data_IF_871963865363
#
_entry.id   IF_871963865363
#
_cell.length_a   1.000
_cell.length_b   1.000
_cell.length_c   1.000
_cell.angle_alpha   90.00
_cell.angle_beta   90.00
_cell.angle_gamma   90.00
#
_symmetry.space_group_name_H-M   'P 1'
#
loop_
_entity.id
_entity.type
_entity.pdbx_description
1 polymer ?
#
# COMPACT_ATOMS: atom_id res chain seq x y z
N UNK A 1 -31.53 -4.03 9.49
CA UNK A 1 -30.68 -3.52 9.59
C UNK A 1 -31.69 -2.29 9.90
N UNK A 2 -31.14 -0.97 10.39
CA UNK A 2 -31.51 0.00 10.89
C UNK A 2 -31.04 1.27 10.13
N UNK A 3 -31.73 2.25 10.01
CA UNK A 3 -31.02 3.82 9.45
C UNK A 3 -31.44 4.55 11.51
N UNK A 4 -30.72 4.96 11.32
CA UNK A 4 -30.01 5.86 12.14
C UNK A 4 -29.21 7.64 12.28
N UNK A 5 -29.59 8.86 12.46
CA UNK A 5 -29.47 9.86 12.45
C UNK A 5 -27.77 10.03 13.22
N UNK A 6 -27.42 10.51 12.33
CA UNK A 6 -25.43 10.42 12.54
C UNK A 6 -25.27 11.85 12.18
N UNK A 7 -25.87 13.62 12.93
CA UNK A 7 -25.32 14.53 12.37
C UNK A 7 -23.66 15.00 12.43
N UNK A 8 -23.64 15.49 11.31
CA UNK A 8 -21.87 15.94 11.06
C UNK A 8 -20.98 14.50 11.12
N UNK A 9 -21.66 13.46 11.42
CA UNK A 9 -20.26 12.18 11.35
C UNK A 9 -19.96 11.78 9.77
N UNK A 10 -18.65 12.44 9.90
CA UNK A 10 -18.62 11.78 8.29
C UNK A 10 -16.81 11.19 7.71
N UNK A 11 -16.23 10.72 9.39
CA UNK A 11 -15.02 9.77 9.38
C UNK A 11 -15.64 8.57 10.07
N UNK A 12 -15.07 7.78 10.24
CA UNK A 12 -15.06 6.34 10.52
C UNK A 12 -15.01 6.06 12.08
N UNK A 13 -14.01 7.34 12.17
CA UNK A 13 -13.99 7.47 13.61
C UNK A 13 -14.92 8.54 14.54
N UNK A 14 -15.45 9.16 14.27
CA UNK A 14 -16.71 9.97 14.56
C UNK A 14 -18.01 8.91 14.58
N UNK A 15 -18.36 8.61 13.54
CA UNK A 15 -18.93 7.53 13.10
C UNK A 15 -19.16 6.66 14.33
N UNK A 16 -18.19 5.45 14.62
CA UNK A 16 -17.64 4.60 15.67
C UNK A 16 -17.87 5.22 17.03
N UNK A 17 -17.23 6.54 17.37
CA UNK A 17 -17.08 7.14 18.41
C UNK A 17 -18.67 7.54 19.02
N UNK A 18 -19.58 7.77 18.06
CA UNK A 18 -20.96 8.50 18.28
C UNK A 18 -21.84 7.33 18.53
N UNK A 19 -21.68 6.04 17.49
CA UNK A 19 -22.44 4.39 17.94
C UNK A 19 -21.90 3.55 18.56
N UNK A 20 -20.54 4.33 19.51
CA UNK A 20 -20.36 2.69 20.71
C UNK A 20 -19.87 1.94 19.58
N UNK A 21 -18.90 2.36 19.03
CA UNK A 21 -18.42 0.63 18.10
C UNK A 21 -17.19 0.58 17.88
N UNK A 22 -16.51 -0.60 17.98
CA UNK A 22 -15.41 -0.99 17.07
C UNK A 22 -15.21 -0.40 15.48
N UNK A 23 -14.05 -0.04 15.12
CA UNK A 23 -13.85 0.25 13.61
C UNK A 23 -14.27 -0.93 13.10
N UNK A 24 -13.83 -2.21 13.46
CA UNK A 24 -13.75 -3.84 12.92
C UNK A 24 -15.41 -4.00 12.79
N UNK A 25 -16.53 -3.15 13.03
CA UNK A 25 -17.66 -3.10 13.16
C UNK A 25 -18.30 -2.45 12.33
N UNK A 26 -17.35 -1.16 11.78
CA UNK A 26 -17.77 -0.48 10.73
C UNK A 26 -17.19 -1.11 9.27
N UNK A 27 -18.17 -0.45 8.06
CA UNK A 27 -17.99 -1.00 6.90
C UNK A 27 -17.80 0.70 6.26
N UNK A 28 -16.52 1.02 5.54
CA UNK A 28 -16.21 2.02 4.71
C UNK A 28 -16.04 1.79 3.63
N UNK A 29 -16.64 3.30 2.70
CA UNK A 29 -16.19 3.50 1.35
C UNK A 29 -15.13 4.01 1.00
N UNK A 30 -14.28 3.23 -0.44
CA UNK A 30 -12.92 4.30 -0.25
C UNK A 30 -13.49 4.21 -2.32
N UNK A 31 -13.38 5.36 -2.71
CA UNK A 31 -13.43 5.68 -4.06
C UNK A 31 -12.38 5.66 -4.99
N UNK A 32 -12.56 5.30 -6.53
CA UNK A 32 -11.43 5.24 -7.19
C UNK A 32 -12.65 5.82 -8.33
N UNK A 33 -11.98 6.02 -9.20
CA UNK A 33 -11.54 6.16 -10.89
C UNK A 33 -10.92 5.46 -12.15
N UNK A 34 -11.54 4.57 -13.18
CA UNK A 34 -10.47 4.63 -14.26
C UNK A 34 -10.32 5.47 -14.65
N UNK A 35 -8.55 5.44 -15.00
CA UNK A 35 -8.13 6.57 -16.08
C UNK A 35 -8.33 6.44 -17.44
N UNK A 36 -9.37 5.11 -17.72
CA UNK A 36 -9.89 5.09 -18.48
C UNK A 36 -11.07 5.61 -19.27
N UNK A 37 -11.80 5.73 -18.43
CA UNK A 37 -13.25 6.49 -19.02
C UNK A 37 -14.18 6.94 -17.76
N UNK A 38 -13.00 7.89 -16.51
CA UNK A 38 -13.54 8.21 -15.34
C UNK A 38 -14.65 7.30 -14.35
N UNK A 39 -14.52 6.02 -14.92
CA UNK A 39 -15.94 5.48 -14.51
C UNK A 39 -16.08 5.19 -12.75
N UNK A 40 -16.79 5.35 -12.30
CA UNK A 40 -16.85 4.96 -10.57
C UNK A 40 -16.52 3.84 -10.20
N UNK A 41 -15.77 3.68 -8.62
CA UNK A 41 -15.42 2.23 -8.77
C UNK A 41 -15.33 2.57 -6.70
N UNK A 42 -16.78 1.74 -6.11
CA UNK A 42 -17.09 2.25 -4.64
C UNK A 42 -16.46 1.03 -4.32
N UNK A 43 -15.44 1.13 -3.72
CA UNK A 43 -14.72 -0.35 -2.63
C UNK A 43 -15.34 0.02 -1.29
N UNK A 44 -15.84 -1.28 -1.08
CA UNK A 44 -16.46 -1.54 0.62
C UNK A 44 -15.35 -2.53 1.13
N UNK A 45 -14.72 -1.92 2.35
CA UNK A 45 -13.55 -2.55 3.28
C UNK A 45 -14.21 -2.55 4.73
N UNK A 46 -13.85 -3.27 5.69
CA UNK A 46 -14.02 -2.97 6.93
C UNK A 46 -13.15 -1.67 7.43
N UNK A 47 -13.73 -1.03 8.38
CA UNK A 47 -13.49 0.66 8.45
C UNK A 47 -11.79 0.49 9.32
N UNK A 48 -11.61 -0.40 9.66
CA UNK A 48 -9.82 -0.39 10.22
C UNK A 48 -9.05 -0.63 8.96
N UNK A 49 -9.52 -0.87 8.09
CA UNK A 49 -8.53 -1.71 6.79
C UNK A 49 -8.23 -0.52 5.60
N UNK A 50 -7.39 -0.24 5.19
CA UNK A 50 -7.12 0.51 3.79
C UNK A 50 -6.76 -0.34 2.26
N UNK A 51 -7.35 0.35 1.13
CA UNK A 51 -7.10 -0.33 0.41
C UNK A 51 -5.89 -0.41 -0.43
N UNK A 52 -5.35 -1.60 -0.88
CA UNK A 52 -3.93 -1.54 -1.72
C UNK A 52 -4.86 -0.96 -3.16
N UNK A 53 -3.65 0.46 -3.68
CA UNK A 53 -3.96 0.27 -5.05
C UNK A 53 -3.83 -0.81 -5.96
N UNK A 54 -2.47 -0.98 -5.91
CA UNK A 54 -1.49 -1.91 -6.76
C UNK A 54 -2.63 -3.04 -6.59
N UNK A 55 -3.26 -3.89 -5.61
CA UNK A 55 -3.99 -5.14 -5.68
C UNK A 55 -5.17 -4.98 -6.10
N UNK A 56 -5.87 -3.35 -6.67
CA UNK A 56 -7.37 -2.80 -6.85
C UNK A 56 -7.05 -3.25 -8.34
N UNK A 57 -5.63 -2.25 -8.70
CA UNK A 57 -4.96 -2.33 -10.20
C UNK A 57 -5.26 -3.65 -10.90
N UNK A 58 -4.65 -4.49 -9.99
CA UNK A 58 -4.50 -5.86 -10.84
C UNK A 58 -5.41 -6.40 -10.97
N UNK A 59 -6.52 -6.19 -10.23
CA UNK A 59 -7.44 -7.05 -10.46
C UNK A 59 -8.77 -6.51 -11.20
N UNK A 60 -8.39 -5.38 -11.32
CA UNK A 60 -9.67 -4.78 -12.57
C UNK A 60 -8.36 -4.62 -13.93
N UNK A 61 -7.32 -5.35 -14.37
CA UNK A 61 -6.49 -4.68 -14.98
C UNK A 61 -6.23 -3.27 -16.25
N UNK A 62 -6.63 -2.60 -15.17
CA UNK A 62 -6.27 -1.41 -15.83
C UNK A 62 -5.84 0.20 -14.54
N UNK A 63 -4.88 1.04 -14.97
CA UNK A 63 -4.98 1.85 -14.14
C UNK A 63 -5.92 2.55 -13.29
N UNK A 64 -5.96 2.93 -12.05
CA UNK A 64 -7.24 3.71 -11.33
C UNK A 64 -6.41 5.08 -10.55
N UNK A 65 -6.99 6.21 -10.43
CA UNK A 65 -6.84 6.93 -9.63
C UNK A 65 -7.90 7.21 -8.48
N UNK A 66 -7.31 8.38 -7.17
CA UNK A 66 -8.52 8.35 -6.09
C UNK A 66 -9.71 9.18 -7.16
N UNK A 67 -11.01 8.55 -6.47
CA UNK A 67 -12.22 8.86 -7.32
C UNK A 67 -12.63 10.82 -6.56
N UNK A 68 -12.50 11.46 -7.24
CA UNK A 68 -13.31 12.95 -7.13
C UNK A 68 -14.78 12.92 -7.12
N UNK A 69 -15.68 12.81 -5.84
CA UNK A 69 -17.19 12.99 -6.29
C UNK A 69 -17.55 14.61 -6.62
N UNK A 70 -18.36 14.21 -7.83
CA UNK A 70 -18.88 15.78 -7.50
C UNK A 70 -20.44 15.11 -7.52
N UNK A 71 -21.42 16.57 -7.57
CA UNK A 71 -22.81 16.73 -7.80
C UNK A 71 -23.37 15.73 -8.39
N UNK A 72 -23.13 15.54 -9.93
CA UNK A 72 -23.79 14.86 -10.82
C UNK A 72 -23.56 13.58 -10.40
N UNK A 73 -22.18 13.27 -10.02
CA UNK A 73 -22.17 11.85 -9.40
C UNK A 73 -23.01 10.46 -8.92
N UNK A 74 -23.96 11.18 -8.32
CA UNK A 74 -24.83 10.35 -7.40
C UNK A 74 -24.51 9.82 -6.53
N UNK A 75 -23.36 10.07 -5.47
CA UNK A 75 -22.55 9.56 -4.95
C UNK A 75 -22.37 10.33 -3.63
N UNK A 76 -22.99 10.09 -2.19
CA UNK A 76 -23.33 10.99 -1.21
C UNK A 76 -21.45 11.06 -0.56
N UNK A 77 -20.45 11.83 -1.34
CA UNK A 77 -19.61 12.01 -0.15
C UNK A 77 -19.40 12.29 1.55
N UNK A 78 -19.07 11.09 2.16
CA UNK A 78 -18.77 11.20 3.49
C UNK A 78 -19.82 9.78 4.52
N UNK A 79 -20.69 9.69 3.22
CA UNK A 79 -22.46 8.63 3.29
C UNK A 79 -22.32 7.52 2.61
N UNK A 80 -21.13 7.25 2.02
CA UNK A 80 -21.46 5.92 1.07
C UNK A 80 -21.77 4.62 1.31
N UNK A 81 -23.20 4.20 1.19
CA UNK A 81 -23.42 2.66 1.71
C UNK A 81 -23.50 1.59 0.30
N UNK A 82 -23.34 0.36 0.61
CA UNK A 82 -23.79 -0.18 -0.32
C UNK A 82 -25.03 -0.62 -0.87
N UNK A 83 -26.05 -0.25 0.33
CA UNK A 83 -27.33 -0.78 0.48
C UNK A 83 -28.31 0.69 -0.64
N UNK A 84 -29.37 0.35 -1.29
CA UNK A 84 -29.53 1.25 -2.52
C UNK A 84 -28.96 2.33 -2.83
N UNK A 85 -27.45 1.83 -3.25
CA UNK A 85 -26.41 2.99 -4.27
C UNK A 85 -26.83 2.61 -5.91
N UNK A 86 -27.37 3.65 -6.21
CA UNK A 86 -27.98 4.17 -7.38
C UNK A 86 -26.87 4.88 -7.95
N UNK A 87 -25.92 4.97 -7.94
CA UNK A 87 -24.79 5.46 -8.89
C UNK A 87 -24.24 4.55 -10.09
N UNK A 88 -23.70 5.09 -11.01
CA UNK A 88 -23.43 4.03 -12.19
C UNK A 88 -22.18 4.29 -11.75
N UNK A 89 -21.79 2.73 -10.96
CA UNK A 89 -20.52 2.90 -10.44
C UNK A 89 -19.98 1.22 -10.66
N UNK A 90 -19.23 0.80 -10.88
CA UNK A 90 -18.52 -0.72 -10.38
C UNK A 90 -18.55 -0.72 -8.57
N UNK A 91 -19.54 -1.37 -8.16
CA UNK A 91 -18.94 -2.11 -6.92
C UNK A 91 -18.20 -3.33 -6.02
N UNK A 92 -17.76 -2.89 -5.59
CA UNK A 92 -16.32 -4.21 -4.94
C UNK A 92 -16.74 -4.48 -3.40
N UNK A 93 -16.55 -5.35 -3.34
CA UNK A 93 -16.36 -6.12 -1.38
C UNK A 93 -14.75 -6.47 -1.14
N UNK A 94 -14.33 -6.20 -0.29
CA UNK A 94 -13.37 -6.44 0.19
C UNK A 94 -13.62 -7.90 1.09
N UNK A 95 -12.45 -8.78 0.56
CA UNK A 95 -12.53 -10.53 1.18
C UNK A 95 -12.84 -9.98 3.14
N UNK A 96 -12.37 -8.97 3.53
CA UNK A 96 -12.49 -8.35 5.13
C UNK A 96 -14.18 -8.64 5.96
N UNK A 97 -14.56 -8.30 4.40
CA UNK A 97 -16.36 -8.10 4.98
C UNK A 97 -17.00 -9.39 5.07
N UNK A 98 -16.17 -10.57 4.24
CA UNK A 98 -17.22 -11.97 4.52
C UNK A 98 -17.57 -12.48 5.65
N UNK A 99 -18.72 -12.60 5.79
CA UNK A 99 -19.64 -13.35 7.02
C UNK A 99 -19.47 -12.29 8.33
N UNK A 100 -19.13 -11.26 7.93
CA UNK A 100 -19.36 -10.27 8.75
C UNK A 100 -21.04 -9.96 9.07
N UNK A 101 -21.29 -9.57 10.25
CA UNK A 101 -22.44 -9.47 10.88
C UNK A 101 -22.98 -8.18 11.81
N UNK A 102 -23.38 -7.40 11.48
CA UNK A 102 -24.00 -6.22 12.73
C UNK A 102 -22.73 -4.92 12.36
N UNK A 103 -22.52 -4.77 11.00
CA UNK A 103 -22.07 -4.07 10.67
C UNK A 103 -22.60 -2.07 10.50
N UNK A 104 -22.13 -1.28 10.76
CA UNK A 104 -22.21 -0.48 10.49
C UNK A 104 -21.61 0.17 9.60
N UNK A 105 -22.53 1.17 8.26
CA UNK A 105 -22.15 1.65 7.12
C UNK A 105 -22.65 3.03 6.56
N UNK A 106 -22.60 3.09 5.61
CA UNK A 106 -23.08 4.52 5.09
C UNK A 106 -24.32 4.01 4.63
N UNK A 107 -25.61 5.38 4.33
CA UNK A 107 -27.23 5.13 4.37
C UNK A 107 -27.29 6.03 2.97
N UNK A 108 -26.59 6.41 2.11
CA UNK A 108 -26.35 7.18 0.93
C UNK A 108 -27.39 8.22 1.29
N UNK A 109 -27.33 9.03 2.45
CA UNK A 109 -27.90 10.21 2.63
C UNK A 109 -27.29 11.06 3.84
N UNK A 110 -27.10 12.39 3.85
CA UNK A 110 -26.59 13.26 4.25
C UNK A 110 -26.75 13.16 6.09
N UNK A 111 -26.02 12.56 6.93
CA UNK A 111 -26.52 12.52 8.30
C UNK A 111 -27.00 11.18 8.84
N UNK A 112 -27.32 10.60 8.05
CA UNK A 112 -27.23 9.19 7.98
C UNK A 112 -26.52 7.69 8.01
N UNK A 113 -26.54 6.83 8.74
CA UNK A 113 -25.81 5.59 8.51
C UNK A 113 -27.10 4.35 9.13
N UNK A 114 -26.38 2.94 8.50
CA UNK A 114 -27.55 2.23 8.89
C UNK A 114 -26.32 1.06 9.83
N UNK A 115 -27.14 0.38 10.71
CA UNK A 115 -26.66 0.03 11.88
C UNK A 115 -27.30 -1.76 11.33
N UNK A 116 -26.81 -2.69 12.21
CA UNK A 116 -26.95 -4.23 11.55
C UNK A 116 -26.94 -4.36 10.35
N UNK A 117 -26.32 -4.21 9.72
CA UNK A 117 -25.60 -4.98 8.33
C UNK A 117 -24.99 -6.13 8.24
N UNK A 118 -25.70 -7.11 7.77
CA UNK A 118 -25.42 -8.37 7.68
C UNK A 118 -24.91 -8.84 6.55
N UNK A 119 -23.66 -8.57 5.62
CA UNK A 119 -22.88 -8.94 4.40
C UNK A 119 -23.74 -10.41 3.89
N UNK A 120 -24.22 -11.43 4.32
CA UNK A 120 -24.99 -12.59 3.70
C UNK A 120 -26.28 -12.37 3.63
N UNK A 121 -27.05 -11.48 4.49
CA UNK A 121 -28.11 -11.48 4.21
C UNK A 121 -28.98 -10.47 3.10
N UNK A 122 -28.09 -9.41 3.18
CA UNK A 122 -27.99 -7.69 2.61
C UNK A 122 -27.58 -8.47 1.10
N UNK A 123 -26.49 -9.35 0.61
CA UNK A 123 -25.76 -8.99 -0.39
C UNK A 123 -25.02 -11.13 -0.36
N UNK A 124 -26.36 -11.47 -0.20
CA UNK A 124 -25.78 -13.22 -0.75
C UNK A 124 -24.99 -13.87 -1.38
N UNK A 125 -25.26 -12.97 -2.88
CA UNK A 125 -24.53 -13.12 -4.35
C UNK A 125 -22.89 -12.32 -4.39
N UNK A 126 -22.63 -11.56 -3.18
CA UNK A 126 -21.63 -10.95 -3.30
C UNK A 126 -20.73 -11.97 -3.38
N UNK A 127 -19.40 -11.25 -4.68
CA UNK A 127 -17.84 -11.68 -5.02
C UNK A 127 -17.42 -10.56 -3.84
N UNK A 128 -16.37 -11.33 -3.43
CA UNK A 128 -15.00 -10.98 -2.53
C UNK A 128 -13.19 -10.80 -2.83
N UNK A 129 -13.50 -9.59 -3.12
CA UNK A 129 -12.08 -9.38 -3.64
C UNK A 129 -11.04 -9.06 -2.49
N UNK A 130 -9.64 -9.48 -2.72
CA UNK A 130 -8.62 -9.03 -1.76
C UNK A 130 -7.87 -7.69 -2.18
N UNK A 131 -8.19 -6.56 -1.76
CA UNK A 131 -8.22 -5.52 -2.09
C UNK A 131 -7.32 -4.28 -0.58
N UNK A 132 -7.71 -5.30 0.77
CA UNK A 132 -7.31 -4.23 1.63
C UNK A 132 -5.65 -4.60 1.75
N UNK A 133 -4.88 -3.94 2.14
CA UNK A 133 -3.37 -3.70 2.49
C UNK A 133 -3.12 -4.66 3.95
N UNK A 134 -1.66 -5.34 3.70
CA UNK A 134 -1.42 -6.00 5.06
C UNK A 134 -1.35 -5.11 6.28
N UNK A 135 -1.76 -5.44 7.21
CA UNK A 135 -1.59 -4.79 8.76
C UNK A 135 -0.74 -6.07 9.67
N UNK A 136 -0.29 -5.12 10.77
CA UNK A 136 0.66 -5.64 11.91
C UNK A 136 -0.71 -6.60 12.85
N UNK A 137 0.30 -8.13 12.72
CA UNK A 137 -0.54 -9.02 13.10
C UNK A 137 -1.99 -9.46 12.24
N UNK A 138 -1.44 -9.31 10.87
CA UNK A 138 -1.94 -10.09 10.19
C UNK A 138 -2.14 -11.40 9.45
N UNK A 139 -2.97 -12.38 9.13
CA UNK A 139 -3.11 -13.54 9.07
C UNK A 139 -2.26 -13.92 7.91
N UNK A 140 -1.66 -14.72 7.93
CA UNK A 140 -0.48 -15.50 6.80
C UNK A 140 -1.17 -16.10 6.27
N UNK A 141 -1.15 -16.15 4.85
CA UNK A 141 -1.79 -17.05 3.81
C UNK A 141 -1.62 -18.32 4.05
N UNK A 142 -0.28 -18.60 3.93
CA UNK A 142 0.24 -19.77 4.06
C UNK A 142 0.17 -20.85 5.06
N UNK A 143 0.40 -19.89 6.18
CA UNK A 143 0.47 -20.90 7.59
C UNK A 143 -1.25 -20.61 8.51
N UNK A 144 -1.86 -19.94 8.19
CA UNK A 144 -3.10 -19.27 8.70
C UNK A 144 -2.97 -18.77 10.19
N UNK A 145 -2.08 -18.82 10.72
CA UNK A 145 -1.75 -17.34 11.74
C UNK A 145 -1.66 -16.10 11.51
N UNK A 146 -1.87 -15.29 12.53
CA UNK A 146 -1.63 -14.09 12.97
C UNK A 146 -0.46 -13.66 13.22
N UNK A 147 0.73 -13.80 12.21
CA UNK A 147 2.27 -13.69 12.51
C UNK A 147 2.62 -12.53 11.37
N UNK A 148 1.91 -12.01 10.88
CA UNK A 148 2.66 -10.77 10.22
C UNK A 148 3.33 -9.85 10.88
N UNK A 149 4.34 -9.38 9.96
CA UNK A 149 5.10 -8.01 11.01
C UNK A 149 5.32 -7.09 10.10
N UNK A 150 4.79 -6.06 10.26
CA UNK A 150 5.94 -4.90 9.63
C UNK A 150 6.72 -4.20 9.90
N UNK A 151 7.59 -3.92 9.02
CA UNK A 151 9.22 -3.28 9.41
C UNK A 151 9.17 -2.42 8.52
N UNK A 152 10.20 -1.26 8.43
CA UNK A 152 10.50 -0.18 7.55
C UNK A 152 11.91 -0.73 7.23
N UNK A 153 12.45 -0.33 5.80
CA UNK A 153 13.22 -0.91 5.58
C UNK A 153 14.32 0.31 4.55
N UNK A 154 15.52 0.47 4.58
CA UNK A 154 15.71 1.39 3.81
C UNK A 154 16.24 0.52 2.16
N UNK A 155 15.40 0.85 1.03
CA UNK A 155 16.05 0.48 -0.27
C UNK A 155 17.03 0.83 -0.94
N UNK A 156 18.06 -0.12 -0.45
CA UNK A 156 19.23 0.14 -1.08
C UNK A 156 19.66 -0.44 -2.60
N UNK A 157 19.38 -0.95 -3.45
CA UNK A 157 19.01 -2.10 -4.39
C UNK A 157 17.50 -2.55 -5.09
N UNK A 158 17.76 -2.47 -5.99
CA UNK A 158 15.93 -3.17 -6.78
C UNK A 158 16.50 -4.20 -8.46
N UNK A 159 15.66 -5.46 -8.23
CA UNK A 159 15.68 -5.98 -9.26
C UNK A 159 14.64 -5.67 -10.39
N UNK A 160 14.63 -5.43 -11.50
CA UNK A 160 13.44 -4.49 -12.43
C UNK A 160 12.89 -5.39 -13.59
N UNK A 161 11.99 -6.33 -13.13
CA UNK A 161 11.70 -7.40 -14.40
C UNK A 161 11.18 -6.71 -15.37
N UNK A 162 12.00 -6.18 -16.46
CA UNK A 162 11.03 -5.36 -17.42
C UNK A 162 10.41 -5.98 -18.69
N UNK A 163 10.76 -6.91 -18.30
CA UNK A 163 10.27 -7.86 -19.70
C UNK A 163 10.19 -7.14 -21.41
N UNK A 164 9.56 -7.13 -22.16
CA UNK A 164 9.56 -6.65 -23.61
C UNK A 164 8.99 -5.12 -23.21
N UNK A 165 8.48 -4.73 -22.26
CA UNK A 165 8.30 -3.23 -22.59
C UNK A 165 9.13 -2.37 -23.63
N UNK A 166 10.44 -2.43 -23.28
CA UNK A 166 11.55 -1.09 -24.02
C UNK A 166 12.24 -1.99 -25.46
N UNK A 167 12.22 -3.03 -24.87
CA UNK A 167 12.43 -3.85 -26.41
C UNK A 167 11.23 -3.94 -27.40
N UNK A 168 10.03 -3.79 -27.12
CA UNK A 168 8.41 -3.52 -28.09
C UNK A 168 8.65 -2.29 -28.42
N UNK A 169 8.52 -1.35 -27.35
CA UNK A 169 9.06 -0.19 -28.38
C UNK A 169 9.77 0.66 -29.26
N UNK A 170 11.03 -0.08 -29.10
CA UNK A 170 12.02 0.18 -29.50
C UNK A 170 12.26 -0.41 -30.97
N UNK A 171 11.06 -1.72 -30.99
CA UNK A 171 11.20 -2.45 -32.14
C UNK A 171 12.64 -3.57 -32.39
N UNK A 172 13.22 -3.75 -31.43
CA UNK A 172 14.28 -4.28 -30.89
C UNK A 172 13.86 -5.84 -30.87
N UNK A 173 14.30 -6.79 -32.30
CA UNK A 173 14.16 -7.80 -32.14
C UNK A 173 15.62 -8.87 -32.47
N UNK A 174 15.28 -10.11 -32.65
CA UNK A 174 16.60 -10.94 -32.65
C UNK A 174 15.90 -12.19 -33.30
N UNK A 175 16.60 -12.85 -34.19
CA UNK A 175 16.28 -14.15 -35.10
C UNK A 175 16.63 -15.35 -33.94
N UNK A 176 15.87 -16.35 -33.84
CA UNK A 176 16.67 -17.41 -33.15
C UNK A 176 16.83 -18.48 -33.70
N UNK A 177 16.93 -19.95 -33.58
CA UNK A 177 17.67 -21.38 -33.76
C UNK A 177 16.91 -21.18 -35.20
N UNK A 178 15.69 -21.44 -34.91
CA UNK A 178 14.57 -21.89 -36.07
C UNK A 178 13.75 -20.42 -37.04
N UNK A 179 14.51 -19.67 -36.79
CA UNK A 179 14.27 -18.34 -37.54
C UNK A 179 13.16 -17.36 -37.24
N UNK A 180 12.14 -17.30 -36.48
CA UNK A 180 11.43 -17.03 -35.59
C UNK A 180 11.91 -15.82 -34.85
N UNK A 181 11.29 -14.70 -35.00
CA UNK A 181 11.18 -12.89 -34.48
C UNK A 181 10.58 -12.88 -33.33
N UNK A 182 12.26 -12.47 -32.48
CA UNK A 182 11.26 -12.32 -30.90
C UNK A 182 12.17 -11.10 -30.16
N UNK A 183 11.24 -10.55 -29.52
CA UNK A 183 11.85 -9.38 -28.35
C UNK A 183 12.47 -9.62 -27.05
N UNK A 184 13.76 -9.69 -27.18
CA UNK A 184 14.76 -9.45 -25.74
C UNK A 184 13.40 -9.45 -24.94
N UNK A 185 13.75 -10.22 -23.44
CA UNK A 185 12.89 -9.97 -21.95
C UNK A 185 14.84 -9.07 -21.75
N UNK A 186 14.36 -8.12 -20.86
CA UNK A 186 15.02 -7.06 -20.46
C UNK A 186 14.87 -7.58 -18.96
N UNK A 187 16.13 -7.46 -17.74
CA UNK A 187 16.24 -7.02 -16.08
C UNK A 187 17.04 -5.98 -16.13
N UNK A 188 16.58 -5.19 -15.31
CA UNK A 188 17.70 -4.30 -14.99
C UNK A 188 18.28 -4.12 -13.60
N UNK A 189 19.07 -4.25 -13.14
CA UNK A 189 19.60 -4.11 -11.46
C UNK A 189 20.75 -2.70 -10.85
N UNK A 190 19.86 -2.28 -10.19
CA UNK A 190 19.95 -1.33 -9.68
C UNK A 190 20.71 -1.47 -7.81
N UNK A 191 21.77 -0.19 -7.77
CA UNK A 191 22.06 -0.43 -6.83
C UNK A 191 22.26 1.08 -6.26
N UNK A 192 21.64 1.75 -5.03
CA UNK A 192 21.97 3.14 -4.89
C UNK A 192 23.22 3.68 -3.88
N UNK A 193 24.68 3.50 -4.63
CA UNK A 193 25.11 3.63 -3.88
C UNK A 193 25.54 4.33 -2.87
N UNK A 194 25.16 5.69 -3.04
CA UNK A 194 25.21 6.92 -1.97
C UNK A 194 23.98 6.39 -1.05
N UNK A 195 23.10 6.16 -1.18
CA UNK A 195 21.83 5.48 -0.34
C UNK A 195 22.33 4.22 0.50
N UNK A 196 23.30 3.81 -0.20
CA UNK A 196 24.08 2.54 0.73
C UNK A 196 24.89 2.77 1.79
N UNK A 197 25.71 3.39 1.01
CA UNK A 197 26.50 4.64 2.30
C UNK A 197 26.01 5.46 3.56
N UNK A 198 24.74 6.00 3.09
CA UNK A 198 24.14 6.80 4.28
C UNK A 198 23.21 5.65 4.87
N UNK A 199 22.85 4.39 4.35
CA UNK A 199 22.31 3.06 5.07
C UNK A 199 23.19 2.72 6.19
N UNK A 200 24.27 2.44 5.84
CA UNK A 200 25.75 2.16 6.56
C UNK A 200 26.15 2.96 7.71
N UNK A 201 25.88 4.33 7.85
CA UNK A 201 25.89 5.00 9.08
C UNK A 201 24.82 5.19 9.80
N UNK A 202 23.53 4.87 8.76
CA UNK A 202 22.22 5.35 9.99
C UNK A 202 22.16 3.61 10.55
N UNK A 203 22.74 2.42 10.54
CA UNK A 203 23.12 1.33 11.20
C UNK A 203 23.83 1.69 11.90
N UNK A 204 25.18 1.92 11.72
CA UNK A 204 26.42 2.16 12.47
C UNK A 204 26.71 3.52 12.59
N UNK A 205 26.58 4.11 14.07
CA UNK A 205 26.78 4.80 14.32
C UNK A 205 26.84 5.27 16.17
N UNK A 206 27.43 6.35 16.59
CA UNK A 206 27.44 6.60 18.21
C UNK A 206 27.28 7.84 18.29
N UNK A 207 27.06 8.59 19.09
CA UNK A 207 26.90 10.13 19.46
C UNK A 207 27.94 11.03 19.34
N UNK A 208 29.45 10.34 18.53
CA UNK A 208 30.18 11.13 17.89
C UNK A 208 30.17 10.66 16.25
N UNK A 209 29.71 9.94 15.27
CA UNK A 209 29.54 10.12 13.95
C UNK A 209 29.49 8.57 13.73
N UNK A 210 29.64 8.43 12.63
CA UNK A 210 29.50 6.94 11.86
C UNK A 210 30.85 5.98 12.15
N UNK A 211 30.54 4.64 12.38
CA UNK A 211 31.44 3.57 13.03
C UNK A 211 31.18 2.88 11.84
N UNK A 212 32.16 3.26 11.16
CA UNK A 212 32.21 2.33 9.92
C UNK A 212 32.57 0.60 9.91
N UNK A 213 32.02 -0.89 9.51
CA UNK A 213 32.72 -1.87 9.38
C UNK A 213 33.77 -1.91 8.92
N UNK A 214 34.55 -2.70 9.70
CA UNK A 214 36.03 -3.32 9.13
C UNK A 214 35.93 -3.10 7.65
N UNK A 215 34.83 -3.99 6.34
CA UNK A 215 34.82 -4.69 5.55
C UNK A 215 34.85 -3.29 4.56
N UNK A 216 34.24 -2.01 5.10
CA UNK A 216 34.11 -1.13 4.13
C UNK A 216 34.81 0.16 4.55
N UNK A 217 35.42 -0.06 5.67
CA UNK A 217 36.45 1.19 6.33
C UNK A 217 37.76 1.39 5.22
N UNK A 218 37.86 3.03 5.45
CA UNK A 218 38.64 3.79 4.12
C UNK A 218 40.08 3.04 4.61
N UNK A 219 40.49 3.04 6.21
CA UNK A 219 41.61 2.39 6.48
C UNK A 219 41.20 1.17 7.68
N UNK A 220 41.63 0.38 8.47
CA UNK A 220 41.84 -0.77 9.50
C UNK A 220 42.11 -0.16 10.69
N UNK A 221 43.50 0.62 10.58
CA UNK A 221 43.75 1.44 11.42
C UNK A 221 43.85 3.32 11.24
N UNK A 222 43.56 3.93 12.42
CA UNK A 222 43.92 5.29 12.56
C UNK A 222 44.89 5.85 13.02
N UNK A 223 46.12 5.85 12.72
CA UNK A 223 47.19 6.81 14.14
C UNK A 223 47.15 8.15 13.80
N UNK A 224 47.02 8.63 15.63
CA UNK A 224 46.82 10.21 15.42
C UNK A 224 47.70 10.36 16.31
N UNK A 225 48.58 11.04 15.26
CA UNK A 225 50.03 11.81 16.00
C UNK A 225 49.64 13.19 16.61
N UNK A 226 49.87 12.66 18.39
CA UNK A 226 49.71 14.32 18.96
C UNK A 226 50.69 15.03 19.72
N UNK A 227 52.06 14.43 19.07
CA UNK A 227 52.96 15.80 18.84
C UNK A 227 53.96 15.57 17.59
N UNK A 228 52.88 16.29 16.64
CA UNK A 228 53.20 16.29 15.10
C UNK A 228 54.40 17.27 14.71
N UNK A 229 54.84 18.14 16.01
CA UNK A 229 56.38 19.18 16.24
C UNK A 229 57.68 18.28 16.57
N UNK A 230 57.00 16.36 17.30
CA UNK A 230 58.51 15.97 17.86
C UNK A 230 58.25 15.20 16.77
N UNK A 231 60.09 15.14 16.18
CA UNK A 231 60.51 14.62 14.91
C UNK A 231 60.17 13.16 15.13
N UNK A 232 60.80 12.49 16.18
CA UNK A 232 60.63 11.32 16.58
C UNK A 232 59.11 10.30 16.50
N UNK A 233 58.60 10.80 17.04
CA UNK A 233 57.03 10.65 17.36
C UNK A 233 56.43 10.81 15.85
N UNK A 234 56.69 11.90 14.77
CA UNK A 234 55.91 11.91 13.27
C UNK A 234 56.77 10.93 13.16
N UNK A 235 58.16 10.46 12.94
CA UNK A 235 58.76 9.46 12.03
C UNK A 235 58.52 7.77 12.46
N UNK A 236 57.75 7.72 13.68
CA UNK A 236 56.98 6.65 14.02
C UNK A 236 55.60 6.46 13.50
N UNK A 237 55.20 7.58 13.27
CA UNK A 237 53.55 7.55 12.70
C UNK A 237 53.84 7.72 11.56
N UNK A 238 54.77 7.77 10.52
CA UNK A 238 54.57 7.88 9.09
C UNK A 238 55.37 6.36 8.68
#
# INVERSE_FOLDING_TARGET
LTKVATPGMHTIEQVCEFLHVDAKKSMKAVVYQKNSDDKYILIFVRGDLEINETKLTNYLGCDVHPGVITEESGIQAGFIGPVNQNADCIVLFDRSLKGTTNLVCGANEVDYHYTGLNMEREFPDAEYVDLAKVVEGGICPCCGKKSLTISRGIEVGNIFQLGTKYTKSMNMQYLDADGESHYPIMGCYGIGVGRLAASVCEAHHDDYGPVWPITIAPWQVHLCCLRADDAEAKAFAD
#
